data_IF_248849665758
#
_entry.id   IF_248849665758
#
_cell.length_a   1.000
_cell.length_b   1.000
_cell.length_c   1.000
_cell.angle_alpha   90.00
_cell.angle_beta   90.00
_cell.angle_gamma   90.00
#
_symmetry.space_group_name_H-M   'P 1'
#
loop_
_entity.id
_entity.type
_entity.pdbx_description
1 polymer ?
#
# COMPACT_ATOMS: atom_id res chain seq x y z
N UNK A 1 3.09 4.93 21.60
CA UNK A 1 3.00 4.88 20.30
C UNK A 1 2.37 3.62 19.88
N UNK A 2 1.63 3.12 19.93
CA UNK A 2 0.77 1.61 19.58
C UNK A 2 0.97 1.11 18.19
N UNK A 3 1.91 0.12 18.39
CA UNK A 3 1.86 -0.33 16.31
C UNK A 3 0.64 -0.97 16.28
N UNK A 4 -0.09 -0.84 15.01
CA UNK A 4 -0.87 -2.40 14.31
C UNK A 4 -0.72 -3.21 14.79
N UNK A 5 -1.99 -4.17 14.88
CA UNK A 5 -2.12 -5.26 15.11
C UNK A 5 -1.55 -6.05 13.67
N UNK A 6 -0.91 -7.41 13.99
CA UNK A 6 -0.55 -8.14 12.58
C UNK A 6 -1.51 -8.14 11.72
N UNK A 7 -2.83 -8.39 12.09
CA UNK A 7 -3.77 -8.20 10.87
C UNK A 7 -4.23 -6.67 10.11
N UNK A 8 -3.99 -5.86 10.90
CA UNK A 8 -4.52 -4.22 10.75
C UNK A 8 -3.26 -3.62 9.83
N UNK A 9 -1.61 -4.75 9.60
CA UNK A 9 -1.10 -4.18 8.64
C UNK A 9 -1.07 -5.02 7.43
N UNK A 10 -1.98 -5.59 7.06
CA UNK A 10 -2.35 -6.17 5.86
C UNK A 10 -4.05 -5.73 5.47
N UNK A 11 -4.45 -4.76 5.88
CA UNK A 11 -5.85 -4.18 5.39
C UNK A 11 -6.09 -3.75 4.02
N UNK A 12 -6.39 -3.28 3.48
CA UNK A 12 -6.87 -3.32 1.65
C UNK A 12 -6.35 -1.56 2.42
N UNK A 13 -6.64 -0.42 2.64
CA UNK A 13 -6.15 0.90 2.81
C UNK A 13 -5.72 1.15 4.23
N UNK A 14 -4.45 1.58 4.40
CA UNK A 14 -3.65 2.30 5.37
C UNK A 14 -3.51 4.01 5.04
N UNK A 15 -4.09 4.83 6.21
CA UNK A 15 -3.70 6.11 6.12
C UNK A 15 -2.47 6.14 6.64
N UNK A 16 -2.01 7.44 6.35
CA UNK A 16 0.03 8.06 6.61
C UNK A 16 0.13 7.34 8.13
N UNK A 17 -1.07 8.02 8.67
CA UNK A 17 -0.53 7.65 10.25
C UNK A 17 -0.17 6.04 10.51
N UNK A 18 -1.35 5.35 10.08
CA UNK A 18 -1.63 4.00 10.08
C UNK A 18 -0.07 3.25 9.29
N UNK A 19 0.51 3.80 8.43
CA UNK A 19 1.80 3.28 7.62
C UNK A 19 3.43 3.07 8.65
N UNK A 20 3.07 4.45 9.47
CA UNK A 20 3.91 4.90 10.34
C UNK A 20 3.76 4.39 11.45
N UNK A 21 2.85 3.31 11.84
CA UNK A 21 2.28 2.26 13.13
C UNK A 21 2.89 0.81 12.51
N UNK A 22 3.15 0.77 11.40
CA UNK A 22 3.55 -0.86 10.69
C UNK A 22 4.45 -1.33 12.02
N UNK A 23 5.02 -2.21 12.03
CA UNK A 23 5.92 -2.58 13.11
C UNK A 23 6.77 -3.52 12.43
N UNK A 24 6.27 -3.98 10.81
CA UNK A 24 7.45 -5.26 10.85
C UNK A 24 7.88 -4.09 9.19
N UNK A 25 9.12 -3.97 8.88
CA UNK A 25 9.58 -2.98 8.12
C UNK A 25 9.49 -3.25 6.96
N UNK A 26 9.69 -4.53 6.65
CA UNK A 26 9.73 -5.02 5.23
C UNK A 26 8.20 -4.83 5.05
N UNK A 27 7.01 -5.09 5.40
CA UNK A 27 6.03 -4.70 5.18
C UNK A 27 5.53 -3.12 4.92
N UNK A 28 6.03 -2.45 5.96
CA UNK A 28 5.87 -0.86 6.18
C UNK A 28 6.78 0.01 4.94
N UNK A 29 7.78 -1.35 4.31
CA UNK A 29 8.49 -0.53 3.01
C UNK A 29 7.86 -0.73 1.69
N UNK A 30 7.03 -1.84 1.66
CA UNK A 30 5.95 -2.34 0.88
C UNK A 30 4.72 -1.10 0.67
N UNK A 31 3.94 -0.82 1.96
CA UNK A 31 2.93 0.03 1.87
C UNK A 31 3.67 1.72 1.62
N UNK A 32 4.92 2.21 1.87
CA UNK A 32 5.10 3.22 1.84
C UNK A 32 5.61 3.53 0.30
N UNK A 33 5.96 2.50 -0.58
CA UNK A 33 6.10 2.45 -1.94
C UNK A 33 4.75 2.67 -2.54
N UNK A 34 3.72 1.89 -2.41
CA UNK A 34 2.55 2.23 -3.24
C UNK A 34 1.93 3.04 -2.79
N UNK A 35 1.70 3.63 -1.33
CA UNK A 35 1.09 4.82 -0.90
C UNK A 35 1.85 6.20 -1.72
N UNK A 36 3.05 6.09 -1.34
CA UNK A 36 4.14 7.24 -2.37
C UNK A 36 3.29 6.98 -4.25
N UNK A 37 3.20 5.98 -4.58
CA UNK A 37 3.08 5.91 -6.21
C UNK A 37 1.61 5.94 -6.34
N UNK A 38 0.79 5.87 -5.62
CA UNK A 38 -0.74 6.37 -5.60
C UNK A 38 -0.81 8.07 -5.25
N UNK A 39 -0.37 8.45 -4.22
CA UNK A 39 -0.05 9.81 -4.45
C UNK A 39 0.45 10.56 -5.60
N UNK A 40 1.68 10.13 -6.32
CA UNK A 40 2.10 10.58 -7.64
C UNK A 40 0.83 10.61 -8.41
N UNK A 41 0.35 9.22 -8.58
CA UNK A 41 -0.70 9.09 -9.72
C UNK A 41 -1.77 10.23 -9.36
N UNK A 42 -2.20 10.58 -8.18
CA UNK A 42 -3.14 11.69 -7.91
C UNK A 42 -2.46 12.96 -7.73
N UNK A 43 -1.34 13.17 -7.67
CA UNK A 43 -0.81 14.43 -8.08
C UNK A 43 -0.65 15.01 -9.31
N UNK A 44 -0.27 13.86 -10.32
CA UNK A 44 -0.12 13.82 -11.77
C UNK A 44 -1.59 13.87 -12.59
N UNK A 45 -2.84 13.97 -11.59
CA UNK A 45 -4.10 13.81 -12.34
C UNK A 45 -4.56 15.06 -13.04
N UNK A 46 -3.52 16.26 -13.31
CA UNK A 46 -3.95 17.15 -13.92
C UNK A 46 -3.82 16.75 -15.62
N UNK A 47 -2.91 15.68 -15.84
CA UNK A 47 -2.51 15.62 -17.03
C UNK A 47 -3.38 13.74 -17.63
N UNK A 48 -4.30 13.26 -16.88
CA UNK A 48 -4.48 12.14 -16.25
C UNK A 48 -6.20 12.36 -16.97
N UNK A 49 -6.85 11.69 -17.46
CA UNK A 49 -8.21 11.42 -17.42
C UNK A 49 -8.88 10.53 -16.33
N UNK A 50 -9.93 11.09 -15.16
CA UNK A 50 -10.46 10.23 -14.15
C UNK A 50 -10.39 8.87 -14.65
N UNK A 51 -11.08 8.66 -15.47
CA UNK A 51 -10.77 6.90 -15.71
C UNK A 51 -9.81 5.62 -16.03
N UNK A 52 -9.00 6.78 -16.13
CA UNK A 52 -7.38 6.27 -16.66
C UNK A 52 -6.54 6.05 -15.19
N UNK A 53 -7.15 7.52 -13.88
CA UNK A 53 -6.74 7.42 -12.54
C UNK A 53 -7.25 6.47 -11.86
N UNK A 54 -8.31 5.86 -11.63
CA UNK A 54 -9.33 4.47 -10.86
C UNK A 54 -8.22 3.39 -11.64
N UNK A 55 -8.33 3.07 -12.83
CA UNK A 55 -7.33 2.15 -13.37
C UNK A 55 -6.00 2.05 -13.12
N UNK A 56 -5.23 2.78 -12.70
CA UNK A 56 -4.19 3.23 -12.41
C UNK A 56 -4.13 2.64 -10.78
N UNK A 57 -5.26 3.24 -9.91
CA UNK A 57 -5.19 3.02 -9.03
C UNK A 57 -5.43 1.43 -8.43
N UNK A 58 -6.83 0.57 -8.69
CA UNK A 58 -6.77 -0.24 -8.87
C UNK A 58 -5.99 -1.17 -8.97
N UNK A 59 -4.43 -1.25 -10.33
CA UNK A 59 -3.54 -1.58 -10.74
C UNK A 59 -2.68 -1.51 -9.38
N UNK A 60 -2.38 -0.23 -8.77
CA UNK A 60 -1.33 -0.25 -7.59
C UNK A 60 -1.78 -1.16 -6.07
N UNK A 61 -2.86 -1.18 -6.26
CA UNK A 61 -3.87 -1.89 -5.06
C UNK A 61 -3.42 -3.34 -4.85
N UNK A 62 -3.80 -3.78 -6.36
CA UNK A 62 -3.57 -4.99 -6.84
C UNK A 62 -2.03 -5.69 -6.33
N UNK A 63 -1.30 -4.64 -7.23
CA UNK A 63 0.49 -5.43 -6.93
C UNK A 63 0.73 -4.58 -5.70
N UNK A 64 0.17 -4.67 -4.74
CA UNK A 64 0.47 -3.82 -3.51
C UNK A 64 -0.04 -5.11 -2.65
N UNK A 65 -1.26 -5.91 -3.30
CA UNK A 65 -1.33 -6.72 -2.02
C UNK A 65 -0.71 -7.77 -2.94
N UNK A 66 -0.79 -8.23 -4.24
CA UNK A 66 0.07 -9.32 -4.21
C UNK A 66 1.48 -9.68 -3.68
N UNK A 67 2.30 -8.63 -3.25
CA UNK A 67 3.48 -8.39 -2.24
C UNK A 67 3.47 -8.58 -1.22
N UNK A 68 2.06 -7.93 -0.47
CA UNK A 68 1.92 -8.07 1.03
C UNK A 68 1.66 -10.11 1.11
N UNK A 69 0.58 -10.22 0.38
CA UNK A 69 0.56 -11.80 -0.17
C UNK A 69 1.72 -13.09 -0.44
N UNK A 70 2.88 -12.32 -1.07
CA UNK A 70 3.93 -13.10 -1.15
C UNK A 70 4.94 -13.11 0.05
N UNK A 71 4.96 -11.87 0.50
CA UNK A 71 5.77 -11.47 2.23
C UNK A 71 5.00 -12.61 2.85
N UNK A 72 3.60 -12.97 3.45
CA UNK A 72 2.91 -13.55 4.28
C UNK A 72 3.14 -15.34 4.04
N UNK A 73 3.15 -15.20 2.37
CA UNK A 73 3.57 -16.85 2.30
C UNK A 73 5.01 -17.29 2.56
N UNK A 74 6.16 -16.46 2.44
CA UNK A 74 7.72 -16.21 2.72
C UNK A 74 7.59 -16.67 4.27
N UNK A 75 6.69 -15.81 4.59
CA UNK A 75 6.88 -15.81 6.16
C UNK A 75 6.47 -17.14 6.63
N UNK A 76 6.06 -18.29 5.92
CA UNK A 76 5.52 -19.41 6.97
C UNK A 76 6.23 -20.80 6.74
N UNK A 77 7.33 -20.44 5.69
CA UNK A 77 8.44 -21.27 5.55
C UNK A 77 9.39 -21.46 5.91
#
# INVERSE_FOLDING_TARGET
MDYLSYEDQFKEVLNQEELSRIQNQEIRKIREKYWRLQHEAFINEHEIPDSDLDNVSEELVRREQEKLQRFKSNSTE
#
